data_IF_255238003348
#
_entry.id   IF_255238003348
#
_cell.length_a   1.000
_cell.length_b   1.000
_cell.length_c   1.000
_cell.angle_alpha   90.00
_cell.angle_beta   90.00
_cell.angle_gamma   90.00
#
_symmetry.space_group_name_H-M   'P 1'
#
loop_
_entity.id
_entity.type
_entity.pdbx_description
1 polymer ?
#
# COMPACT_ATOMS: atom_id res chain seq x y z
N UNK A 1 42.00 34.44 -1.48
CA UNK A 1 41.92 33.54 -3.06
C UNK A 1 41.77 31.97 -2.66
N UNK A 2 40.37 31.38 -2.71
CA UNK A 2 40.00 30.18 -2.85
C UNK A 2 40.67 28.94 -1.48
N UNK A 3 39.74 28.42 -0.85
CA UNK A 3 38.25 27.99 -0.80
C UNK A 3 38.40 26.92 0.42
N UNK A 4 37.15 26.79 1.08
CA UNK A 4 36.84 26.45 1.85
C UNK A 4 36.83 24.81 1.34
N UNK A 5 37.48 23.89 1.73
CA UNK A 5 36.57 22.59 1.46
C UNK A 5 35.61 22.38 2.57
N UNK A 6 34.55 22.76 2.43
CA UNK A 6 33.18 21.78 3.07
C UNK A 6 32.89 20.65 3.04
N UNK A 7 32.90 19.61 3.64
CA UNK A 7 32.64 18.64 3.72
C UNK A 7 31.27 18.39 3.50
N UNK A 8 31.21 17.38 2.00
CA UNK A 8 29.90 17.02 1.62
C UNK A 8 30.07 15.49 2.16
N UNK A 9 29.79 15.41 3.81
CA UNK A 9 29.48 14.09 3.96
C UNK A 9 27.71 13.65 3.38
N UNK A 10 28.09 13.14 2.37
CA UNK A 10 27.14 11.85 1.88
C UNK A 10 26.39 11.23 2.94
N UNK A 11 25.26 12.00 3.30
CA UNK A 11 24.08 11.73 4.11
C UNK A 11 23.47 10.60 3.31
N UNK A 12 23.80 9.62 3.44
CA UNK A 12 23.38 7.98 2.96
C UNK A 12 22.56 7.86 4.05
N UNK A 13 21.51 8.44 4.82
CA UNK A 13 20.91 8.14 6.05
C UNK A 13 19.84 6.87 5.59
N UNK A 14 20.65 6.05 6.13
CA UNK A 14 19.36 4.72 6.00
C UNK A 14 17.93 5.32 6.39
N UNK A 15 17.22 4.96 5.59
CA UNK A 15 16.03 4.99 5.74
C UNK A 15 15.45 4.11 6.93
N UNK A 16 15.15 4.74 8.36
CA UNK A 16 14.71 3.47 9.26
C UNK A 16 13.62 2.50 8.21
N UNK A 17 14.34 1.47 8.49
CA UNK A 17 13.02 0.10 8.19
C UNK A 17 11.70 0.62 9.02
N UNK A 18 10.52 1.23 7.77
CA UNK A 18 9.17 1.34 8.53
C UNK A 18 8.36 0.53 9.39
N UNK A 19 8.84 -0.39 10.69
CA UNK A 19 8.34 -1.22 11.27
C UNK A 19 7.06 -1.29 10.34
N UNK A 20 6.39 -2.07 10.70
CA UNK A 20 5.34 -2.67 9.76
C UNK A 20 3.65 -2.11 10.96
N UNK A 21 3.29 -0.93 10.45
CA UNK A 21 2.65 0.09 10.85
C UNK A 21 1.01 -0.75 10.55
N UNK A 22 1.28 -2.50 11.74
CA UNK A 22 -0.38 -2.60 11.74
C UNK A 22 -0.92 -2.67 12.97
N UNK A 23 -1.75 -1.59 13.27
CA UNK A 23 -2.55 -1.78 14.22
C UNK A 23 -4.04 -2.28 14.08
N UNK A 24 -3.73 -3.70 14.14
CA UNK A 24 -4.92 -4.10 14.10
C UNK A 24 -4.80 -5.47 15.01
N UNK A 25 -4.90 -4.51 16.02
CA UNK A 25 -4.85 -5.23 18.13
C UNK A 25 -6.47 -5.16 17.75
N UNK A 26 -7.37 -5.66 17.23
CA UNK A 26 -8.64 -6.57 17.07
C UNK A 26 -9.41 -7.29 15.59
N UNK A 27 -8.58 -8.36 15.64
CA UNK A 27 -8.75 -9.44 14.69
C UNK A 27 -10.06 -10.07 14.98
N UNK A 28 -11.26 -9.08 15.51
CA UNK A 28 -12.81 -10.43 15.33
C UNK A 28 -13.37 -9.96 14.32
N UNK A 29 -12.90 -9.74 13.08
CA UNK A 29 -13.41 -10.01 11.70
C UNK A 29 -14.07 -10.95 11.24
N UNK A 30 -14.97 -11.46 10.80
CA UNK A 30 -15.27 -13.31 10.40
C UNK A 30 -15.94 -13.19 8.87
N UNK A 31 -15.52 -11.49 8.08
CA UNK A 31 -15.58 -11.67 7.06
C UNK A 31 -14.15 -10.83 6.25
N UNK A 32 -13.52 -11.52 5.48
CA UNK A 32 -12.13 -10.90 4.53
C UNK A 32 -12.58 -10.54 3.19
N UNK A 33 -12.65 -9.70 2.53
CA UNK A 33 -12.75 -9.22 1.22
C UNK A 33 -11.10 -8.90 0.79
N UNK A 34 -10.79 -9.65 -0.13
CA UNK A 34 -9.44 -9.12 -0.79
C UNK A 34 -9.73 -8.34 -2.24
N UNK A 35 -9.05 -7.39 -1.74
CA UNK A 35 -8.79 -6.58 -3.33
C UNK A 35 -7.58 -6.85 -3.82
N UNK A 36 -7.80 -7.09 -5.21
CA UNK A 36 -6.74 -7.11 -6.20
C UNK A 36 -6.75 -5.90 -6.81
N UNK A 37 -5.27 -5.56 -7.70
CA UNK A 37 -5.09 -4.06 -8.65
C UNK A 37 -5.65 -3.94 -9.35
N UNK A 38 -6.82 -4.71 -9.80
CA UNK A 38 -7.25 -4.93 -11.36
C UNK A 38 -8.63 -4.61 -10.96
N UNK A 39 -9.47 -4.47 -10.10
CA UNK A 39 -10.43 -4.60 -8.93
C UNK A 39 -11.10 -3.31 -8.16
N UNK A 40 -10.55 -2.28 -8.83
CA UNK A 40 -10.07 -0.72 -7.98
C UNK A 40 -11.60 0.01 -8.44
N UNK A 41 -12.60 -0.40 -8.17
CA UNK A 41 -14.29 -0.26 -8.63
C UNK A 41 -14.62 0.89 -7.29
N UNK A 42 -14.80 1.92 -7.21
CA UNK A 42 -15.37 2.91 -6.09
C UNK A 42 -17.09 2.38 -5.84
N UNK A 43 -17.56 2.14 -7.52
CA UNK A 43 -18.99 1.74 -7.07
C UNK A 43 -19.66 0.46 -6.90
N UNK A 44 -18.88 -0.32 -6.25
CA UNK A 44 -19.09 -1.43 -6.39
C UNK A 44 -19.82 -1.54 -5.23
N UNK A 45 -20.85 -2.79 -4.54
CA UNK A 45 -21.69 -2.09 -3.28
C UNK A 45 -21.25 -2.80 -2.00
N UNK A 46 -19.85 -3.11 -2.32
CA UNK A 46 -19.21 -3.86 -1.08
C UNK A 46 -18.74 -2.65 -0.50
N UNK A 47 -18.71 -1.22 -0.89
CA UNK A 47 -18.13 -0.27 -0.16
C UNK A 47 -19.12 0.69 -0.03
N UNK A 48 -20.72 0.32 -0.15
CA UNK A 48 -22.24 0.89 0.44
C UNK A 48 -21.71 1.28 1.26
N UNK A 49 -22.24 0.09 2.73
CA UNK A 49 -22.07 0.08 4.22
C UNK A 49 -20.74 -0.53 4.58
N UNK A 50 -20.75 0.15 5.74
CA UNK A 50 -19.23 -0.12 6.29
C UNK A 50 -19.86 -1.27 7.72
N UNK A 51 -18.96 -2.45 7.65
CA UNK A 51 -19.29 -3.24 8.29
C UNK A 51 -17.92 -3.48 9.09
N UNK A 52 -18.33 -3.55 10.46
CA UNK A 52 -16.82 -3.55 11.41
C UNK A 52 -16.55 -5.41 11.48
N UNK A 53 -17.52 -6.15 11.04
CA UNK A 53 -16.83 -7.31 11.02
C UNK A 53 -16.11 -8.02 9.98
N UNK A 54 -16.02 -6.66 9.02
CA UNK A 54 -15.54 -7.49 7.58
C UNK A 54 -14.45 -6.52 7.23
N UNK A 55 -13.02 -7.12 7.13
CA UNK A 55 -11.70 -6.18 6.46
C UNK A 55 -11.22 -6.49 5.37
N UNK A 56 -11.11 -5.32 4.88
CA UNK A 56 -10.37 -5.10 2.99
C UNK A 56 -9.30 -5.23 3.26
N UNK A 57 -8.37 -6.51 2.40
CA UNK A 57 -7.13 -6.56 2.52
C UNK A 57 -7.11 -6.12 0.97
N UNK A 58 -5.61 -4.88 0.58
CA UNK A 58 -5.60 -4.31 -0.42
C UNK A 58 -3.69 -5.00 -0.45
N UNK A 59 -3.10 -5.85 -1.40
CA UNK A 59 -2.04 -6.07 -1.28
C UNK A 59 -1.47 -5.90 -2.63
N UNK A 60 -0.11 -5.06 -2.53
CA UNK A 60 0.64 -5.15 -3.48
C UNK A 60 1.86 -6.16 -3.74
N UNK A 61 1.23 -6.98 -5.22
CA UNK A 61 2.40 -7.80 -5.10
C UNK A 61 3.19 -8.33 -6.45
N UNK A 62 4.51 -8.80 -6.04
CA UNK A 62 5.32 -9.10 -6.81
C UNK A 62 5.07 -9.63 -8.35
N UNK A 63 4.41 -10.69 -7.72
CA UNK A 63 4.10 -11.09 -9.21
C UNK A 63 3.25 -10.58 -10.14
N UNK A 64 2.73 -9.54 -9.85
CA UNK A 64 1.97 -8.42 -11.01
C UNK A 64 3.26 -7.73 -11.67
N UNK A 65 3.87 -7.42 -10.98
CA UNK A 65 5.58 -7.17 -11.83
C UNK A 65 6.21 -7.82 -12.37
N UNK A 66 6.06 -8.37 -12.44
CA UNK A 66 7.36 -9.61 -13.23
C UNK A 66 6.47 -10.68 -14.12
N UNK A 67 5.77 -10.96 -14.19
CA UNK A 67 4.76 -11.66 -15.10
C UNK A 67 5.23 -11.38 -16.40
N UNK A 68 5.27 -10.41 -16.58
CA UNK A 68 5.65 -9.73 -17.93
C UNK A 68 6.15 -8.73 -18.18
N UNK A 69 7.37 -7.79 -19.26
CA UNK A 69 7.89 -6.62 -19.12
C UNK A 69 7.10 -5.96 -19.17
N UNK A 70 6.24 -5.19 -18.51
CA UNK A 70 5.45 -4.19 -18.38
C UNK A 70 6.15 -2.54 -18.20
N UNK A 71 5.69 -2.08 -19.05
CA UNK A 71 6.38 -0.58 -18.85
C UNK A 71 5.91 0.00 -17.39
N UNK A 72 7.75 0.47 -16.71
CA UNK A 72 7.38 0.97 -15.41
C UNK A 72 6.46 1.88 -14.64
N UNK A 73 5.72 2.81 -15.89
CA UNK A 73 4.79 3.80 -15.60
C UNK A 73 3.31 2.82 -15.71
N UNK A 74 2.79 1.94 -16.07
CA UNK A 74 1.98 0.92 -15.78
C UNK A 74 1.85 0.52 -14.36
N UNK A 75 3.18 0.13 -14.12
CA UNK A 75 3.37 -1.03 -12.89
C UNK A 75 2.85 0.46 -11.61
N UNK A 76 3.71 1.45 -11.83
CA UNK A 76 3.60 2.45 -10.79
C UNK A 76 2.08 3.39 -10.58
N UNK A 77 1.42 3.32 -11.86
CA UNK A 77 0.15 3.59 -12.14
C UNK A 77 -0.92 2.91 -11.26
N UNK A 78 -0.52 1.53 -11.49
CA UNK A 78 -1.37 0.61 -10.27
C UNK A 78 -1.11 0.70 -8.53
N UNK A 79 0.24 0.63 -8.65
CA UNK A 79 0.36 0.83 -6.97
C UNK A 79 -0.16 2.12 -6.77
N UNK A 80 0.22 3.64 -6.87
CA UNK A 80 -0.67 4.35 -6.64
C UNK A 80 -2.39 4.39 -6.86
N UNK A 81 -2.63 3.41 -7.77
CA UNK A 81 -4.25 3.45 -7.59
C UNK A 81 -4.50 3.24 -6.41
N UNK A 82 -3.88 1.82 -6.05
CA UNK A 82 -4.57 0.74 -5.00
C UNK A 82 -3.85 1.72 -3.56
N UNK A 83 -2.75 2.39 -3.74
CA UNK A 83 -2.47 3.33 -2.38
C UNK A 83 -3.77 4.38 -1.77
N UNK A 84 -4.29 5.33 -3.33
CA UNK A 84 -4.87 5.98 -3.41
C UNK A 84 -6.59 5.59 -2.65
N UNK A 85 -6.78 4.02 -3.13
CA UNK A 85 -7.99 3.42 -3.10
C UNK A 85 -8.34 3.19 -1.72
N UNK A 86 -7.45 2.69 -1.43
CA UNK A 86 -7.04 1.75 0.06
C UNK A 86 -7.46 3.41 1.23
N UNK A 87 -6.66 4.52 0.78
CA UNK A 87 -6.84 5.48 1.42
C UNK A 87 -8.46 5.65 1.62
N UNK A 88 -8.64 6.22 0.34
CA UNK A 88 -10.30 6.52 0.09
C UNK A 88 -11.46 5.85 0.82
N UNK A 89 -10.98 4.25 0.95
CA UNK A 89 -11.41 3.64 2.02
C UNK A 89 -11.73 3.44 3.11
N UNK A 90 -10.72 3.66 3.91
CA UNK A 90 -10.21 4.35 4.91
C UNK A 90 -11.13 5.59 5.31
N UNK A 91 -11.12 6.27 4.78
CA UNK A 91 -11.35 7.81 4.96
C UNK A 91 -13.27 7.64 4.89
N UNK A 92 -13.92 6.67 4.22
CA UNK A 92 -15.01 6.57 4.30
C UNK A 92 -15.35 5.16 5.72
N UNK A 93 -14.70 4.97 6.68
CA UNK A 93 -14.57 4.52 7.52
C UNK A 93 -14.80 2.88 7.64
N UNK A 94 -14.00 2.26 6.30
CA UNK A 94 -13.95 0.69 6.00
C UNK A 94 -12.66 0.44 6.60
N UNK A 95 -12.26 -0.76 7.02
CA UNK A 95 -11.57 -1.46 8.07
C UNK A 95 -10.33 -2.39 6.78
N UNK A 96 -9.32 -0.96 6.59
CA UNK A 96 -8.71 -1.31 5.59
C UNK A 96 -7.59 -1.99 5.88
N UNK A 97 -6.37 -3.08 6.02
CA UNK A 97 -5.19 -3.53 5.92
C UNK A 97 -5.16 -3.04 4.46
N UNK A 98 -3.44 -2.36 4.51
CA UNK A 98 -2.68 -2.44 3.25
C UNK A 98 -1.59 -2.59 3.46
N UNK A 99 -1.34 -3.83 2.38
CA UNK A 99 0.40 -4.22 2.39
C UNK A 99 0.67 -3.99 1.14
N UNK A 100 2.04 -3.09 1.43
CA UNK A 100 3.03 -3.02 0.40
C UNK A 100 3.98 -3.88 -0.39
N UNK A 101 4.73 -3.09 -1.10
CA UNK A 101 5.79 -4.37 -1.34
C UNK A 101 6.41 -5.18 -0.85
N UNK A 102 7.38 -4.17 0.31
CA UNK A 102 8.13 -4.70 1.31
C UNK A 102 7.32 -5.33 2.47
N UNK A 103 6.10 -5.61 2.49
CA UNK A 103 4.94 -6.23 3.61
C UNK A 103 4.98 -7.54 2.22
N UNK A 104 5.10 -7.90 1.27
CA UNK A 104 5.30 -8.92 0.66
C UNK A 104 5.94 -10.02 0.45
N UNK A 105 7.02 -9.26 0.29
CA UNK A 105 8.51 -9.81 0.08
C UNK A 105 8.74 -10.92 0.84
N UNK A 106 8.32 -12.09 0.63
CA UNK A 106 8.45 -13.44 1.49
C UNK A 106 9.57 -13.73 1.37
#
# INVERSE_FOLDING_TARGET
>A
MESQLGSRALLLGTLPARAPTCPVTDLSCNTLRLVLGDQLNAAHSWFDDCDDDTLYVIAELHQEAAYVRHHVQKIAAFFLAMAAFAGALRERGHRVLYLDLDDTAG
#
